data_IF_135618642769
#
_entry.id   IF_135618642769
#
_cell.length_a   1.000
_cell.length_b   1.000
_cell.length_c   1.000
_cell.angle_alpha   90.00
_cell.angle_beta   90.00
_cell.angle_gamma   90.00
#
_symmetry.space_group_name_H-M   'P 1'
#
loop_
_entity.id
_entity.type
_entity.pdbx_description
1 polymer ?
#
# COMPACT_ATOMS: atom_id res chain seq x y z
N UNK A 1 -10.00 21.94 9.29
CA UNK A 1 -8.81 22.42 9.48
C UNK A 1 -8.32 23.05 8.21
N UNK A 2 -8.70 24.88 7.79
CA UNK A 2 -7.79 25.71 6.89
C UNK A 2 -6.67 25.05 6.77
N UNK A 3 -7.30 24.13 5.83
CA UNK A 3 -5.28 24.53 4.80
C UNK A 3 -5.45 25.91 4.35
N UNK A 4 -4.34 26.54 4.64
CA UNK A 4 -4.22 28.09 4.35
C UNK A 4 -3.77 28.23 3.04
N UNK A 5 -4.58 29.02 2.11
CA UNK A 5 -3.74 28.69 0.79
C UNK A 5 -2.98 30.18 0.96
N UNK A 6 -1.66 29.76 0.83
CA UNK A 6 -0.51 30.64 1.29
C UNK A 6 -0.68 31.11 -0.65
N UNK A 7 -0.72 32.49 -1.23
CA UNK A 7 -0.30 32.58 -2.11
C UNK A 7 1.47 33.02 -2.05
N UNK A 8 2.02 32.80 -3.31
CA UNK A 8 3.06 32.95 -4.07
C UNK A 8 4.13 33.97 -2.97
N UNK A 9 3.18 34.99 -2.78
CA UNK A 9 3.97 36.22 -2.67
C UNK A 9 3.61 36.42 -0.99
N UNK A 10 3.26 35.01 -0.37
CA UNK A 10 2.98 35.15 1.11
C UNK A 10 4.42 34.35 1.88
N UNK A 11 5.01 33.79 0.85
CA UNK A 11 6.17 32.64 1.31
C UNK A 11 7.21 33.36 1.77
N UNK A 12 7.43 34.73 0.76
CA UNK A 12 8.93 35.24 1.42
C UNK A 12 8.99 36.61 2.62
N UNK A 13 8.19 36.25 3.43
CA UNK A 13 7.72 37.24 4.71
C UNK A 13 7.75 35.74 5.81
N UNK A 14 7.49 34.86 5.79
CA UNK A 14 7.94 33.94 6.61
C UNK A 14 9.26 33.53 7.52
N UNK A 15 8.77 33.54 8.77
CA UNK A 15 10.02 33.19 9.91
C UNK A 15 10.66 31.95 9.87
N UNK A 16 12.15 31.63 9.93
CA UNK A 16 12.24 30.42 9.93
C UNK A 16 11.22 29.42 11.15
N UNK A 17 10.45 29.57 11.75
CA UNK A 17 10.21 29.03 12.77
C UNK A 17 8.49 29.17 12.32
N UNK A 18 7.86 29.74 11.67
CA UNK A 18 7.14 29.41 10.98
C UNK A 18 7.02 28.29 9.68
N UNK A 19 8.04 28.17 8.67
CA UNK A 19 8.25 27.46 8.16
C UNK A 19 8.82 25.72 8.20
N UNK A 20 9.08 25.82 9.54
CA UNK A 20 9.08 24.68 10.59
C UNK A 20 7.77 24.12 11.07
N UNK A 21 7.38 24.66 11.69
CA UNK A 21 5.74 24.86 11.56
C UNK A 21 5.15 24.20 10.61
N UNK A 22 5.46 24.63 9.69
CA UNK A 22 4.77 24.36 8.20
C UNK A 22 5.08 22.99 7.92
N UNK A 23 6.38 22.45 7.60
CA UNK A 23 7.00 21.35 7.44
C UNK A 23 6.70 20.69 8.56
N UNK A 24 6.53 20.78 9.51
CA UNK A 24 6.06 19.87 10.56
C UNK A 24 4.47 19.51 10.63
N UNK A 25 3.59 20.16 9.71
CA UNK A 25 2.19 20.02 9.61
C UNK A 25 2.15 18.88 8.08
N UNK A 26 2.86 19.18 7.44
CA UNK A 26 2.82 19.08 5.85
C UNK A 26 3.44 17.24 6.55
N UNK A 27 4.21 16.83 7.06
CA UNK A 27 4.95 15.99 7.76
C UNK A 27 3.77 14.94 8.00
N UNK A 28 2.94 15.32 9.34
CA UNK A 28 1.72 15.37 9.87
C UNK A 28 0.82 14.75 9.12
N UNK A 29 0.49 15.15 7.70
CA UNK A 29 -0.84 14.84 7.29
C UNK A 29 -0.04 13.71 6.32
N UNK A 30 0.84 14.02 5.73
CA UNK A 30 1.66 13.00 4.81
C UNK A 30 1.18 11.77 5.44
N UNK A 31 1.65 11.80 6.81
CA UNK A 31 1.60 10.89 8.07
C UNK A 31 0.44 9.85 7.63
N UNK A 32 -0.92 10.74 8.32
CA UNK A 32 -2.25 10.55 8.14
C UNK A 32 -2.41 9.79 6.70
N UNK A 33 -2.16 10.38 5.83
CA UNK A 33 -2.79 9.87 4.74
C UNK A 33 -2.03 8.36 4.14
N UNK A 34 -0.71 8.11 5.02
CA UNK A 34 -0.03 7.03 4.16
C UNK A 34 -0.73 5.59 5.15
N UNK A 35 -1.12 6.23 6.46
CA UNK A 35 -1.83 5.18 7.34
C UNK A 35 -3.26 4.94 6.86
N UNK A 36 -4.10 5.79 6.28
CA UNK A 36 -5.60 5.57 5.79
C UNK A 36 -5.30 4.94 4.88
N UNK A 37 -4.21 5.17 3.59
CA UNK A 37 -4.01 4.71 2.17
C UNK A 37 -2.98 3.73 1.72
N UNK A 38 -2.62 2.78 2.91
CA UNK A 38 -1.39 1.91 3.00
C UNK A 38 -1.90 1.73 1.51
N UNK A 39 -2.58 0.69 1.07
CA UNK A 39 -2.37 0.28 -0.64
C UNK A 39 -1.92 1.26 -1.51
N UNK A 40 -2.01 2.68 -1.41
CA UNK A 40 -1.75 3.67 -2.08
C UNK A 40 0.24 3.47 -1.92
N UNK A 41 0.32 3.70 -1.61
CA UNK A 41 1.77 3.51 -0.85
C UNK A 41 2.89 2.44 -1.04
N UNK A 42 2.04 1.20 -1.11
CA UNK A 42 2.72 0.04 -0.92
C UNK A 42 3.98 0.18 -2.35
N UNK A 43 4.97 -0.28 -1.89
CA UNK A 43 5.82 -0.93 -2.98
C UNK A 43 6.50 -2.51 -2.89
N UNK A 44 6.79 -2.82 -3.29
CA UNK A 44 7.29 -4.71 -3.50
C UNK A 44 8.75 -4.14 -2.37
N UNK A 45 9.30 -5.23 -2.30
CA UNK A 45 10.26 -5.33 -1.36
C UNK A 45 11.42 -5.66 -2.00
N UNK A 46 11.05 -6.14 -2.84
CA UNK A 46 12.12 -6.53 -4.06
C UNK A 46 11.60 -6.91 -5.30
N UNK A 47 12.43 -7.23 -6.49
CA UNK A 47 12.02 -7.93 -8.10
C UNK A 47 11.40 -8.74 -7.69
N UNK A 48 11.48 -9.91 -7.38
CA UNK A 48 10.83 -11.07 -6.79
C UNK A 48 9.59 -10.95 -6.29
N UNK A 49 9.28 -9.81 -5.32
CA UNK A 49 8.01 -9.60 -5.08
C UNK A 49 7.65 -9.04 -6.18
N UNK A 50 7.95 -7.90 -6.62
CA UNK A 50 6.95 -7.56 -7.92
C UNK A 50 6.59 -8.36 -8.92
N UNK A 51 7.25 -9.17 -9.02
CA UNK A 51 6.81 -9.83 -10.47
C UNK A 51 5.44 -11.09 -9.89
N UNK A 52 5.00 -11.16 -8.28
CA UNK A 52 3.76 -11.73 -7.98
C UNK A 52 2.53 -10.96 -8.57
N UNK A 53 3.18 -9.41 -8.32
CA UNK A 53 1.98 -8.51 -9.08
C UNK A 53 1.81 -8.34 -10.73
N UNK A 54 3.23 -8.32 -11.24
CA UNK A 54 3.06 -8.37 -13.14
C UNK A 54 2.98 -9.68 -13.82
N UNK A 55 2.75 -10.85 -12.43
CA UNK A 55 2.85 -12.31 -13.19
C UNK A 55 1.38 -12.50 -13.54
N UNK A 56 0.89 -12.89 -15.26
CA UNK A 56 -0.50 -13.06 -15.81
C UNK A 56 -0.76 -14.48 -15.75
N UNK A 57 0.16 -15.63 -15.23
CA UNK A 57 -0.10 -16.83 -14.71
C UNK A 57 -1.76 -17.12 -14.08
N UNK A 58 -2.27 -18.13 -14.17
CA UNK A 58 -3.68 -18.29 -13.29
C UNK A 58 -3.68 -18.92 -12.12
N UNK A 59 -1.96 -19.64 -12.09
CA UNK A 59 -1.48 -20.12 -10.72
C UNK A 59 -0.10 -19.74 -10.46
N UNK A 60 -0.42 -18.90 -9.36
CA UNK A 60 1.46 -18.26 -9.04
C UNK A 60 1.67 -19.11 -7.54
N UNK A 61 2.69 -20.06 -7.53
CA UNK A 61 3.46 -20.76 -6.44
C UNK A 61 4.49 -19.46 -5.93
N UNK A 62 4.57 -18.92 -4.28
CA UNK A 62 5.24 -18.04 -3.97
C UNK A 62 6.17 -18.97 -2.48
N UNK A 63 7.58 -19.23 -3.42
CA UNK A 63 8.51 -19.87 -2.36
C UNK A 63 9.09 -18.48 -1.68
N UNK A 64 9.62 -19.38 -0.33
CA UNK A 64 10.91 -18.12 0.07
C UNK A 64 11.10 -18.32 1.71
N UNK A 65 12.21 -18.24 2.33
CA UNK A 65 12.51 -18.05 3.66
C UNK A 65 11.48 -17.57 4.33
N UNK A 66 11.51 -18.19 5.76
CA UNK A 66 10.98 -17.05 6.94
C UNK A 66 10.86 -15.58 6.62
N UNK A 67 10.17 -14.69 6.71
CA UNK A 67 10.06 -13.50 7.03
C UNK A 67 10.44 -12.79 5.27
N UNK A 68 10.45 -13.65 4.81
CA UNK A 68 10.39 -13.27 3.14
C UNK A 68 9.48 -12.24 2.71
N UNK A 69 8.44 -11.99 3.44
CA UNK A 69 7.44 -10.92 2.71
C UNK A 69 6.56 -11.66 2.15
N UNK A 70 6.83 -13.34 1.69
CA UNK A 70 5.81 -14.16 1.30
C UNK A 70 4.37 -13.43 1.60
N UNK A 71 3.42 -13.44 2.23
CA UNK A 71 2.09 -13.51 3.20
C UNK A 71 2.08 -11.61 2.60
N UNK A 72 2.72 -10.80 3.08
CA UNK A 72 2.22 -9.23 2.73
C UNK A 72 2.25 -9.34 1.11
N UNK A 73 3.04 -9.47 0.76
CA UNK A 73 2.95 -9.77 -0.95
C UNK A 73 2.11 -10.06 -1.60
N UNK A 74 1.32 -11.67 -1.08
CA UNK A 74 0.16 -12.16 -1.65
C UNK A 74 -0.67 -11.24 -1.43
N UNK A 75 -1.26 -10.99 0.01
CA UNK A 75 -2.16 -10.43 0.56
C UNK A 75 -2.31 -9.04 -0.21
N UNK A 76 -1.69 -7.99 -0.32
CA UNK A 76 -1.55 -6.58 -1.42
C UNK A 76 -2.14 -7.67 -2.64
N UNK A 77 -1.57 -8.57 -3.06
CA UNK A 77 -1.70 -8.40 -4.79
C UNK A 77 -3.49 -8.69 -4.47
N UNK A 78 -4.42 -10.02 -3.77
CA UNK A 78 -5.28 -9.93 -3.13
C UNK A 78 -6.62 -8.46 -3.01
N UNK A 79 -5.69 -7.58 -2.35
CA UNK A 79 -6.36 -6.74 -2.22
C UNK A 79 -6.39 -5.89 -3.24
N UNK A 80 -5.17 -5.74 -4.32
CA UNK A 80 -5.51 -5.13 -5.35
C UNK A 80 -6.71 -5.55 -6.16
N UNK A 81 -6.75 -7.16 -6.51
CA UNK A 81 -7.86 -7.81 -7.27
C UNK A 81 -9.63 -7.60 -6.66
N UNK A 82 -9.65 -7.46 -5.58
CA UNK A 82 -10.42 -7.25 -4.70
C UNK A 82 -11.42 -5.75 -5.15
N UNK A 83 -10.11 -4.94 -4.72
CA UNK A 83 -10.64 -3.49 -5.07
C UNK A 83 -10.69 -2.69 -6.20
N UNK A 84 -10.06 -3.10 -7.25
CA UNK A 84 -9.07 -2.96 -8.29
C UNK A 84 -8.16 -1.37 -8.39
N UNK A 85 -7.64 -1.31 -7.03
CA UNK A 85 -6.68 0.04 -6.61
C UNK A 85 -5.45 -0.67 -6.79
N UNK A 86 -4.82 -0.15 -7.94
CA UNK A 86 -3.23 0.21 -7.99
C UNK A 86 -2.17 0.71 -7.48
N UNK A 87 -1.62 0.29 -6.49
CA UNK A 87 -0.42 1.14 -6.08
C UNK A 87 0.64 2.14 -6.75
N UNK A 88 0.55 3.19 -6.79
CA UNK A 88 1.33 4.02 -7.08
C UNK A 88 2.42 3.85 -8.04
N UNK A 89 3.63 3.10 -7.09
CA UNK A 89 4.67 1.96 -7.76
C UNK A 89 4.40 1.11 -8.69
N UNK A 90 3.24 0.51 -8.68
CA UNK A 90 2.86 -0.74 -10.14
C UNK A 90 2.27 -0.15 -11.05
N UNK A 91 1.92 1.01 -11.30
CA UNK A 91 0.67 1.56 -12.05
C UNK A 91 1.16 1.45 -13.44
N UNK A 92 2.66 1.88 -13.92
CA UNK A 92 3.37 1.03 -14.67
C UNK A 92 3.25 -0.25 -15.37
N UNK A 93 3.39 -1.30 -14.24
CA UNK A 93 4.14 -2.23 -14.95
C UNK A 93 2.37 -3.46 -14.21
N UNK A 94 1.51 -3.15 -13.61
CA UNK A 94 0.18 -3.82 -13.43
C UNK A 94 -0.23 -4.06 -14.57
N UNK A 95 -0.69 -5.85 -14.22
CA UNK A 95 -1.33 -6.03 -16.47
C UNK A 95 -3.05 -5.74 -15.59
N UNK A 96 -3.59 -4.75 -16.14
CA UNK A 96 -4.65 -4.37 -16.03
C UNK A 96 -5.85 -5.16 -16.45
N UNK A 97 -5.62 -6.49 -17.78
CA UNK A 97 -5.92 -7.93 -17.49
C UNK A 97 -6.53 -8.73 -16.58
N UNK A 98 -5.86 -8.54 -15.09
CA UNK A 98 -6.16 -8.54 -14.15
C UNK A 98 -7.52 -8.13 -13.10
N UNK A 99 -7.44 -6.87 -13.59
CA UNK A 99 -9.16 -6.35 -12.96
C UNK A 99 -10.33 -7.16 -13.40
N UNK A 100 -10.70 -7.59 -13.11
CA UNK A 100 -12.26 -8.54 -13.98
C UNK A 100 -13.38 -8.16 -12.89
N UNK A 101 -13.73 -6.98 -12.41
CA UNK A 101 -14.50 -6.29 -11.83
C UNK A 101 -14.84 -7.28 -10.40
N UNK A 102 -15.53 -7.34 -9.94
CA UNK A 102 -16.03 -7.97 -8.59
C UNK A 102 -15.96 -9.77 -8.47
N UNK A 103 -14.97 -9.89 -7.41
CA UNK A 103 -14.41 -11.00 -7.57
C UNK A 103 -14.75 -11.57 -5.68
N UNK A 104 -14.95 -12.84 -5.81
CA UNK A 104 -14.74 -13.33 -4.59
C UNK A 104 -12.98 -13.96 -4.12
N UNK A 105 -12.51 -13.67 -2.86
CA UNK A 105 -11.45 -14.09 -2.71
C UNK A 105 -11.74 -15.15 -0.88
N UNK A 106 -10.91 -15.87 -1.35
CA UNK A 106 -10.79 -16.73 -0.17
C UNK A 106 -9.04 -16.94 0.37
N UNK A 107 -8.97 -16.67 1.70
CA UNK A 107 -7.63 -17.30 2.42
C UNK A 107 -8.10 -18.35 2.80
N UNK A 108 -6.66 -19.68 2.73
CA UNK A 108 -7.20 -20.74 3.35
C UNK A 108 -5.63 -21.04 3.99
N UNK A 109 -6.19 -20.97 5.25
CA UNK A 109 -4.59 -21.25 6.02
C UNK A 109 -4.73 -21.99 7.36
N UNK A 110 -3.66 -22.95 7.70
CA UNK A 110 -3.61 -24.01 8.92
C UNK A 110 -4.24 -24.01 10.09
N UNK A 111 -4.51 -22.58 11.00
CA UNK A 111 -5.00 -22.11 11.85
C UNK A 111 -5.80 -20.97 12.13
N UNK A 112 -6.83 -21.41 12.40
CA UNK A 112 -7.46 -19.78 13.06
C UNK A 112 -6.56 -19.28 14.21
N UNK A 113 -6.11 -19.53 15.12
CA UNK A 113 -5.48 -19.08 16.03
C UNK A 113 -4.03 -18.57 15.89
N UNK A 114 -3.57 -19.46 15.23
CA UNK A 114 -2.23 -19.04 14.64
C UNK A 114 -1.34 -18.49 13.85
N UNK A 115 -2.83 -18.83 12.77
CA UNK A 115 -2.29 -17.77 11.53
C UNK A 115 -3.40 -16.66 10.98
N UNK A 116 -4.54 -16.85 11.45
CA UNK A 116 -5.77 -16.20 10.91
C UNK A 116 -5.70 -14.59 11.43
N UNK A 117 -6.08 -14.96 12.97
CA UNK A 117 -6.20 -13.90 13.59
C UNK A 117 -4.63 -13.13 14.10
N UNK A 118 -3.72 -13.79 14.31
CA UNK A 118 -2.24 -12.99 14.76
C UNK A 118 -1.83 -12.56 13.33
N UNK A 119 -1.83 -13.17 12.41
CA UNK A 119 -0.82 -12.76 11.22
C UNK A 119 -1.83 -11.94 10.31
N UNK A 120 -2.86 -12.52 9.64
CA UNK A 120 -3.09 -12.55 8.13
C UNK A 120 -4.56 -10.92 8.57
N UNK A 121 -5.40 -11.17 9.54
CA UNK A 121 -6.20 -10.16 9.97
C UNK A 121 -5.53 -8.66 10.26
N UNK A 122 -4.49 -8.80 11.18
CA UNK A 122 -3.93 -7.34 11.46
C UNK A 122 -3.33 -6.79 9.93
N UNK A 123 -3.13 -7.44 8.55
CA UNK A 123 -2.32 -6.80 7.86
C UNK A 123 -3.83 -6.21 6.82
N UNK A 124 -4.88 -7.00 6.90
CA UNK A 124 -5.82 -6.48 5.84
C UNK A 124 -6.43 -5.45 6.68
N UNK A 125 -6.62 -4.77 7.56
CA UNK A 125 -6.95 -3.23 8.42
C UNK A 125 -5.95 -2.34 8.10
#
# INVERSE_FOLDING_TARGET
MEILDLQPAAVSELTDADLQRYAAQLLALQRAERQTNQLRYYKPASDKAARIHTCTSHTIGVGGGNRAGKTDHTLVEMVIRATGQVPVSLRGSYPMSKLRGPIACRVVCESLTTTLYPVILPKLR
#
